data_IF_377117824837
#
_entry.id   IF_377117824837
#
_cell.length_a   1.000
_cell.length_b   1.000
_cell.length_c   1.000
_cell.angle_alpha   90.00
_cell.angle_beta   90.00
_cell.angle_gamma   90.00
#
_symmetry.space_group_name_H-M   'P 1'
#
loop_
_entity.id
_entity.type
_entity.pdbx_description
1 polymer ?
#
# COMPACT_ATOMS: atom_id res chain seq x y z
N UNK A 1 17.71 23.02 0.52
CA UNK A 1 17.22 22.86 -0.66
C UNK A 1 15.76 22.47 -0.77
N UNK A 2 14.98 22.64 -0.88
CA UNK A 2 13.48 21.95 -1.31
C UNK A 2 13.11 21.29 -2.24
N UNK A 3 12.89 19.84 -2.42
CA UNK A 3 12.71 19.92 -4.11
C UNK A 3 10.79 20.43 -3.96
N UNK A 4 10.92 20.83 -5.10
CA UNK A 4 9.14 21.30 -5.35
C UNK A 4 8.01 19.85 -5.56
N UNK A 5 7.23 21.00 -4.99
CA UNK A 5 5.92 19.68 -4.36
C UNK A 5 6.02 18.81 -6.08
N UNK A 6 5.90 17.74 -6.19
CA UNK A 6 5.86 17.34 -7.72
C UNK A 6 4.22 17.18 -8.07
N UNK A 7 3.65 17.42 -8.74
CA UNK A 7 1.98 18.08 -9.47
C UNK A 7 1.44 16.73 -9.21
N UNK A 8 0.26 17.05 -8.66
CA UNK A 8 -0.84 16.16 -8.40
C UNK A 8 -0.70 15.28 -9.88
N UNK A 9 -0.93 13.76 -10.08
CA UNK A 9 -1.12 13.37 -10.96
C UNK A 9 -2.28 13.41 -11.38
N UNK A 10 -2.93 14.07 -12.83
CA UNK A 10 -4.12 14.98 -13.00
C UNK A 10 -5.17 13.39 -13.66
N UNK A 11 -6.10 13.22 -13.46
CA UNK A 11 -7.01 12.35 -13.99
C UNK A 11 -7.27 11.15 -13.43
N UNK A 12 -6.76 11.17 -11.99
CA UNK A 12 -7.49 10.12 -11.04
C UNK A 12 -7.68 10.70 -9.79
N UNK A 13 -8.45 9.89 -9.40
CA UNK A 13 -9.03 10.22 -7.96
C UNK A 13 -8.83 9.22 -6.95
N UNK A 14 -9.21 9.32 -5.35
CA UNK A 14 -8.84 8.22 -4.81
C UNK A 14 -9.96 8.41 -4.02
N UNK A 15 -10.99 7.14 -3.62
CA UNK A 15 -11.85 7.31 -2.91
C UNK A 15 -11.91 5.89 -1.60
N UNK A 16 -12.65 6.28 -1.04
CA UNK A 16 -12.76 5.04 0.19
C UNK A 16 -13.30 4.08 -0.40
N UNK A 17 -13.11 2.94 -0.75
CA UNK A 17 -13.70 1.65 -1.50
C UNK A 17 -15.01 1.54 -0.69
N UNK A 18 -15.83 0.74 -1.60
CA UNK A 18 -16.85 -0.45 -0.82
C UNK A 18 -17.19 -1.43 -1.29
N UNK A 19 -18.19 -2.03 -1.28
CA UNK A 19 -17.96 -4.03 -1.26
C UNK A 19 -18.11 -4.23 -2.84
N UNK A 20 -18.24 -3.07 -4.06
CA UNK A 20 -18.62 -3.67 -5.29
C UNK A 20 -17.61 -3.20 -5.41
N UNK A 21 -16.17 -2.50 -5.34
CA UNK A 21 -14.60 -2.55 -5.38
C UNK A 21 -13.94 -3.70 -5.36
N UNK A 22 -14.30 -4.36 -4.19
CA UNK A 22 -13.67 -5.73 -3.55
C UNK A 22 -12.89 -6.62 -5.05
N UNK A 23 -14.11 -7.30 -5.88
CA UNK A 23 -13.22 -8.12 -7.05
C UNK A 23 -12.33 -7.41 -7.57
N UNK A 24 -12.80 -6.00 -8.33
CA UNK A 24 -11.75 -5.39 -9.14
C UNK A 24 -10.37 -5.33 -7.85
N UNK A 25 -9.85 -5.28 -6.88
CA UNK A 25 -9.28 -5.14 -5.83
C UNK A 25 -8.10 -6.49 -6.02
N UNK A 26 -8.96 -7.32 -5.60
CA UNK A 26 -8.23 -9.01 -5.83
C UNK A 26 -7.68 -9.26 -6.99
N UNK A 27 -8.45 -8.90 -8.15
CA UNK A 27 -7.98 -9.03 -9.51
C UNK A 27 -6.37 -8.42 -9.63
N UNK A 28 -6.74 -6.50 -9.53
CA UNK A 28 -5.32 -6.12 -9.14
C UNK A 28 -4.32 -6.99 -8.27
N UNK A 29 -4.78 -7.40 -7.21
CA UNK A 29 -3.79 -8.01 -6.01
C UNK A 29 -3.31 -9.20 -6.64
N UNK A 30 -4.19 -10.60 -7.46
CA UNK A 30 -3.77 -11.44 -7.74
C UNK A 30 -2.61 -11.18 -8.93
N UNK A 31 -2.63 -10.34 -9.71
CA UNK A 31 -2.22 -10.02 -10.82
C UNK A 31 -0.75 -9.45 -10.40
N UNK A 32 -0.51 -8.68 -9.62
CA UNK A 32 0.68 -7.81 -8.87
C UNK A 32 1.40 -8.41 -8.03
N UNK A 33 1.00 -9.77 -7.54
CA UNK A 33 1.71 -10.51 -6.62
C UNK A 33 1.91 -12.07 -6.87
N UNK A 34 1.29 -12.18 -8.08
CA UNK A 34 1.65 -13.66 -8.87
C UNK A 34 3.09 -13.92 -9.03
N UNK A 35 3.99 -12.90 -9.31
CA UNK A 35 5.26 -12.98 -9.44
C UNK A 35 6.02 -13.39 -8.79
N UNK A 36 5.34 -13.35 -7.24
CA UNK A 36 6.18 -13.56 -5.97
C UNK A 36 5.96 -14.97 -5.39
N UNK A 37 4.69 -15.80 -6.00
CA UNK A 37 4.23 -16.89 -5.45
C UNK A 37 5.49 -18.01 -5.58
N UNK A 38 6.04 -18.64 -6.51
CA UNK A 38 7.43 -19.35 -6.88
C UNK A 38 8.58 -18.65 -5.76
N UNK A 39 9.17 -17.68 -5.74
CA UNK A 39 9.53 -17.20 -4.95
C UNK A 39 9.62 -17.42 -3.19
N UNK A 40 8.04 -17.02 -3.47
CA UNK A 40 8.09 -17.03 -1.50
C UNK A 40 7.89 -18.50 -1.26
N UNK A 41 7.68 -19.50 -2.17
CA UNK A 41 6.96 -20.99 -2.18
C UNK A 41 5.72 -21.01 -1.63
N UNK A 42 4.78 -20.17 -1.22
CA UNK A 42 2.89 -19.97 -1.33
C UNK A 42 3.13 -18.71 -1.78
N UNK A 43 1.79 -18.57 -2.27
CA UNK A 43 0.74 -17.26 -2.04
C UNK A 43 1.44 -16.19 -0.70
N UNK A 44 1.63 -14.81 -1.31
CA UNK A 44 1.29 -13.84 -0.31
C UNK A 44 0.18 -13.72 0.36
N UNK A 45 0.69 -13.17 1.58
CA UNK A 45 -0.77 -13.00 2.49
C UNK A 45 -1.94 -11.79 1.72
N UNK A 46 -1.15 -10.85 0.61
CA UNK A 46 -2.39 -10.34 0.10
C UNK A 46 -3.31 -11.13 -0.60
N UNK A 47 -2.69 -12.00 -1.40
CA UNK A 47 -3.93 -12.91 -1.94
C UNK A 47 -4.82 -13.80 -1.59
N UNK A 48 -4.05 -14.22 -0.74
CA UNK A 48 -5.06 -14.76 0.42
C UNK A 48 -6.16 -14.24 1.90
N UNK A 49 -6.04 -12.48 1.29
CA UNK A 49 -6.65 -11.85 2.10
C UNK A 49 -7.77 -11.70 2.19
N UNK A 50 -9.16 -11.99 3.19
CA UNK A 50 -10.55 -11.66 3.05
C UNK A 50 -10.61 -10.10 3.05
N UNK A 51 -11.03 -9.81 1.66
CA UNK A 51 -10.86 -8.06 1.48
C UNK A 51 -12.16 -7.25 1.90
N UNK A 52 -13.17 -8.48 1.67
CA UNK A 52 -14.16 -8.50 2.61
C UNK A 52 -14.89 -7.99 4.12
N UNK A 53 -13.75 -9.00 4.60
CA UNK A 53 -13.36 -8.90 6.05
C UNK A 53 -12.24 -7.51 6.79
N UNK A 54 -11.34 -7.41 5.98
CA UNK A 54 -10.43 -5.93 5.89
C UNK A 54 -11.54 -4.91 5.53
N UNK A 55 -12.62 -4.79 4.50
CA UNK A 55 -13.87 -3.25 4.96
C UNK A 55 -14.24 -3.39 5.81
N UNK A 56 -14.22 -4.31 6.55
CA UNK A 56 -15.14 -3.66 8.25
C UNK A 56 -14.04 -3.30 9.87
N UNK A 57 -13.05 -4.02 9.47
CA UNK A 57 -11.85 -3.61 9.94
C UNK A 57 -10.38 -2.54 9.62
N UNK A 58 -10.52 -1.97 8.35
CA UNK A 58 -9.97 -1.43 8.03
C UNK A 58 -10.03 -0.27 7.11
N UNK A 59 -9.33 0.93 6.60
CA UNK A 59 -10.03 1.73 5.63
C UNK A 59 -9.23 1.22 4.56
N UNK A 60 -10.00 0.72 3.39
CA UNK A 60 -9.36 0.41 2.10
C UNK A 60 -9.96 1.73 1.49
N UNK A 61 -8.95 2.05 0.47
CA UNK A 61 -8.39 3.05 -0.52
C UNK A 61 -8.41 2.29 -2.24
N UNK A 62 -9.47 3.16 -3.36
CA UNK A 62 -8.87 3.06 -4.81
C UNK A 62 -8.70 3.95 -5.44
N UNK A 63 -7.45 4.17 -6.43
CA UNK A 63 -7.43 4.63 -6.91
C UNK A 63 -8.11 4.29 -8.40
N UNK A 64 -8.83 5.90 -8.69
CA UNK A 64 -10.10 5.21 -10.40
C UNK A 64 -9.11 6.67 -10.36
N UNK A 65 -9.08 5.98 -12.40
CA UNK A 65 -9.01 7.17 -13.34
C UNK A 65 -10.26 7.63 -13.78
N UNK A 66 -10.11 9.02 -13.68
CA UNK A 66 -11.42 10.01 -13.95
C UNK A 66 -12.14 10.07 -14.73
N UNK A 67 -11.71 9.27 -16.11
CA UNK A 67 -12.47 9.37 -17.67
C UNK A 67 -12.75 7.92 -17.41
N UNK A 68 -12.67 6.57 -17.49
CA UNK A 68 -13.18 5.79 -17.08
C UNK A 68 -13.53 4.72 -15.61
N UNK A 69 -13.21 5.24 -14.60
CA UNK A 69 -13.45 5.05 -13.40
C UNK A 69 -13.23 3.66 -12.84
N UNK A 70 -12.04 3.52 -14.22
CA UNK A 70 -11.48 2.26 -13.55
C UNK A 70 -10.45 2.64 -12.49
N UNK A 71 -10.35 1.47 -11.53
CA UNK A 71 -9.45 1.30 -10.41
C UNK A 71 -8.78 0.87 -11.05
N UNK A 72 -7.03 1.18 -10.85
CA UNK A 72 -6.12 1.37 -11.06
C UNK A 72 -4.97 0.81 -10.21
N UNK A 73 -5.41 1.10 -8.74
CA UNK A 73 -4.68 0.79 -7.84
C UNK A 73 -5.53 0.33 -6.41
N UNK A 74 -4.89 -0.21 -5.44
CA UNK A 74 -5.72 0.44 -3.62
C UNK A 74 -4.84 -0.01 -3.06
N UNK A 75 -5.40 0.86 -1.40
CA UNK A 75 -4.36 1.07 -0.29
C UNK A 75 -4.98 0.87 0.86
N UNK A 76 -4.63 -0.09 2.05
CA UNK A 76 -5.18 -0.28 2.94
C UNK A 76 -4.35 0.36 4.32
N UNK A 77 -4.70 0.91 4.61
CA UNK A 77 -4.61 1.52 5.79
C UNK A 77 -5.21 1.22 7.19
N UNK A 78 -4.98 1.45 8.57
CA UNK A 78 -5.23 0.87 9.78
C UNK A 78 -4.10 2.26 10.41
N UNK A 79 -5.15 3.00 11.57
CA UNK A 79 -4.43 4.08 12.33
C UNK A 79 -3.78 2.94 13.72
N UNK A 80 -2.63 3.11 13.85
CA UNK A 80 -2.18 2.76 15.21
C UNK A 80 -1.80 4.07 16.35
N UNK A 81 -2.49 3.52 16.93
CA UNK A 81 -2.29 5.05 18.10
C UNK A 81 -1.28 4.68 19.10
N UNK A 82 -0.96 3.30 19.22
CA UNK A 82 0.04 2.89 20.26
C UNK A 82 1.77 3.40 19.35
N UNK A 83 2.10 2.89 17.85
CA UNK A 83 2.57 3.38 17.39
C UNK A 83 2.76 4.78 16.92
N UNK A 84 1.44 5.83 17.30
CA UNK A 84 1.37 6.82 16.69
C UNK A 84 1.16 7.29 15.30
N UNK A 85 1.06 6.45 14.08
CA UNK A 85 1.34 6.17 12.85
C UNK A 85 -0.01 5.42 12.22
N UNK A 86 0.19 5.67 10.90
CA UNK A 86 -0.94 5.03 9.92
C UNK A 86 -0.05 3.81 9.67
N UNK A 87 -0.29 2.53 9.65
CA UNK A 87 0.28 1.44 9.23
C UNK A 87 -0.59 1.51 7.76
N UNK A 88 0.16 0.99 6.73
CA UNK A 88 -0.05 0.62 5.67
C UNK A 88 -0.02 -0.95 5.49
N UNK A 89 -0.74 -1.28 5.48
CA UNK A 89 -0.96 -2.93 5.44
C UNK A 89 -0.94 -3.47 3.86
N UNK A 90 -1.44 -2.97 3.26
CA UNK A 90 -1.03 -3.89 1.51
C UNK A 90 -0.87 -2.19 0.87
N UNK A 91 -0.82 -2.51 0.13
CA UNK A 91 -0.40 -1.01 -1.55
C UNK A 91 -0.38 -1.75 -2.60
N UNK A 92 -1.08 -1.67 -3.99
CA UNK A 92 -0.79 -1.99 -5.04
C UNK A 92 -1.23 -1.29 -6.07
N UNK A 93 -0.64 -1.41 -7.07
CA UNK A 93 -0.76 -0.95 -8.45
C UNK A 93 -1.31 -2.03 -9.30
N UNK A 94 -1.97 -2.10 -10.66
CA UNK A 94 -2.32 -2.59 -11.69
C UNK A 94 -1.10 -2.57 -12.43
N UNK A 95 -0.70 -4.04 -12.69
CA UNK A 95 0.51 -3.90 -13.94
C UNK A 95 0.76 -3.26 -14.71
N UNK A 96 -0.79 -3.28 -15.62
CA UNK A 96 -1.05 -2.31 -16.75
C UNK A 96 -0.72 -0.61 -16.25
N UNK A 97 -0.64 -0.68 -15.36
CA UNK A 97 -0.64 0.94 -14.58
C UNK A 97 0.38 1.32 -14.12
N UNK A 98 1.26 0.34 -14.20
CA UNK A 98 2.76 0.56 -12.89
C UNK A 98 3.92 1.64 -13.67
N UNK A 99 4.65 2.38 -13.07
CA UNK A 99 5.49 3.14 -14.09
C UNK A 99 5.00 4.69 -14.29
N UNK A 100 3.67 4.73 -14.06
CA UNK A 100 3.36 5.86 -14.16
C UNK A 100 2.81 7.12 -12.78
N UNK A 101 3.45 6.37 -11.50
CA UNK A 101 3.57 7.24 -10.55
C UNK A 101 2.65 6.66 -9.20
N UNK A 102 1.12 6.45 -9.31
CA UNK A 102 -0.09 6.17 -8.90
C UNK A 102 0.76 5.24 -7.62
N UNK A 103 1.56 4.89 -7.26
CA UNK A 103 1.89 3.78 -6.00
C UNK A 103 2.81 5.32 -5.09
N UNK A 104 3.11 6.16 -5.65
CA UNK A 104 3.67 7.47 -4.87
C UNK A 104 2.42 8.54 -4.97
N UNK A 105 0.97 8.12 -5.44
CA UNK A 105 0.23 9.16 -4.94
C UNK A 105 0.09 8.22 -4.04
N UNK A 106 -0.50 7.13 -3.99
CA UNK A 106 -1.65 6.43 -2.83
C UNK A 106 -0.29 6.61 -1.74
N UNK A 107 0.78 6.69 -1.78
CA UNK A 107 1.71 7.17 -0.68
C UNK A 107 1.63 8.40 -0.11
N UNK A 108 1.64 9.07 -0.62
CA UNK A 108 1.38 11.03 -0.33
C UNK A 108 -0.02 10.52 0.12
N UNK A 109 -1.40 9.88 -0.61
CA UNK A 109 -2.11 9.89 0.52
C UNK A 109 -2.17 9.91 1.86
N UNK A 110 -1.71 8.87 1.87
CA UNK A 110 -1.43 7.89 3.52
C UNK A 110 -1.10 9.11 4.25
N UNK A 111 0.52 9.73 3.98
CA UNK A 111 1.04 10.78 4.51
C UNK A 111 0.28 11.87 5.05
N UNK A 112 -0.93 12.32 3.36
CA UNK A 112 -1.35 13.57 4.25
C UNK A 112 -2.54 12.90 5.17
N UNK A 113 -3.31 11.64 4.96
CA UNK A 113 -4.25 11.00 5.92
C UNK A 113 -3.46 11.01 7.75
N UNK A 114 -2.20 10.91 7.45
CA UNK A 114 -1.68 10.44 8.99
C UNK A 114 -1.28 11.84 9.38
N UNK A 115 -0.81 12.75 8.53
CA UNK A 115 -0.62 14.53 9.54
C UNK A 115 -2.40 14.70 9.91
N UNK A 116 -3.28 14.64 9.19
CA UNK A 116 -5.14 15.40 9.47
C UNK A 116 -5.27 14.76 10.31
N UNK A 117 -4.59 13.31 11.05
CA UNK A 117 -5.21 13.13 12.02
C UNK A 117 -3.98 13.01 13.35
N UNK A 118 -3.27 13.64 13.34
CA UNK A 118 -2.51 14.39 14.23
C UNK A 118 -1.30 13.14 14.52
N UNK A 119 -1.05 12.27 13.34
CA UNK A 119 -0.04 11.12 13.99
C UNK A 119 1.16 11.46 12.97
N UNK A 120 2.52 10.84 13.02
CA UNK A 120 3.81 10.94 13.34
C UNK A 120 4.40 10.45 12.25
N UNK A 121 3.98 9.22 11.96
CA UNK A 121 5.16 8.89 10.71
C UNK A 121 3.60 7.79 9.97
N UNK A 122 4.23 7.04 8.91
CA UNK A 122 3.44 6.27 8.10
C UNK A 122 4.77 4.64 8.80
N UNK A 123 4.02 3.26 8.70
CA UNK A 123 4.88 2.03 9.68
C UNK A 123 4.03 1.19 7.60
N UNK A 124 5.34 0.41 7.87
CA UNK A 124 4.72 -0.58 6.69
C UNK A 124 5.34 -1.80 6.92
N UNK A 125 5.34 -3.08 6.26
CA UNK A 125 5.80 -4.17 6.15
C UNK A 125 5.81 -5.38 4.69
N UNK A 126 6.63 -5.40 4.56
CA UNK A 126 7.00 -6.91 3.04
C UNK A 126 7.39 -8.15 3.94
N UNK A 127 7.33 -9.08 2.35
CA UNK A 127 7.85 -10.45 3.09
C UNK A 127 9.25 -10.12 2.48
N UNK A 128 10.20 -10.48 3.09
CA UNK A 128 11.70 -10.74 3.06
C UNK A 128 12.02 -10.92 1.92
N UNK A 129 11.34 -12.02 0.98
CA UNK A 129 11.87 -12.03 -0.56
C UNK A 129 10.55 -11.74 -1.60
N UNK A 130 10.85 -9.96 -1.15
CA UNK A 130 10.28 -8.88 -2.04
C UNK A 130 11.09 -7.52 -2.06
N UNK A 131 12.55 -8.14 -2.72
CA UNK A 131 13.78 -7.13 -2.72
C UNK A 131 13.84 -5.92 -3.06
N UNK A 132 12.82 -6.05 -4.21
CA UNK A 132 12.25 -4.65 -4.85
C UNK A 132 11.36 -3.33 -3.87
N UNK A 133 10.72 -4.45 -3.53
CA UNK A 133 9.86 -3.63 -2.25
C UNK A 133 11.19 -3.02 -0.91
N UNK A 134 12.15 -3.95 -0.73
CA UNK A 134 13.09 -3.04 0.23
C UNK A 134 13.78 -1.47 -0.11
N UNK A 135 14.33 -1.98 -1.21
CA UNK A 135 15.03 -0.68 -2.14
C UNK A 135 14.63 0.23 -1.88
N UNK A 136 13.31 0.32 -2.12
CA UNK A 136 11.89 0.96 -2.45
C UNK A 136 11.48 1.45 -1.30
N UNK A 137 11.18 1.14 -0.63
CA UNK A 137 10.99 1.57 0.72
C UNK A 137 12.47 2.68 1.53
N UNK A 138 13.12 2.08 0.99
CA UNK A 138 14.79 3.33 1.42
C UNK A 138 14.52 4.31 0.75
N UNK A 139 14.47 4.20 -0.26
CA UNK A 139 14.46 5.73 -1.05
C UNK A 139 13.25 6.26 -0.83
N UNK A 140 11.96 6.01 -0.61
CA UNK A 140 10.86 6.64 -0.09
C UNK A 140 11.00 7.39 1.47
N UNK A 141 12.37 6.95 1.83
CA UNK A 141 12.80 7.44 3.57
C UNK A 141 12.27 6.73 4.83
N UNK A 142 11.90 5.28 4.09
CA UNK A 142 11.56 4.39 5.43
C UNK A 142 12.58 3.62 5.95
N UNK A 143 13.18 3.72 7.10
CA UNK A 143 14.05 3.16 8.07
C UNK A 143 13.24 1.52 8.32
N UNK A 144 14.12 0.55 8.11
CA UNK A 144 14.22 -0.71 8.75
C UNK A 144 14.02 -0.50 9.95
N UNK A 145 13.07 -1.20 11.28
CA UNK A 145 12.44 -1.45 12.21
C UNK A 145 12.94 -2.52 12.94
N UNK A 146 12.16 -3.63 12.22
CA UNK A 146 12.62 -5.40 12.72
C UNK A 146 12.08 -6.07 11.45
N UNK A 147 13.12 -7.63 11.64
CA UNK A 147 12.63 -8.06 10.82
C UNK A 147 11.97 -9.59 11.60
N UNK A 148 10.75 -10.10 11.84
CA UNK A 148 10.33 -11.42 12.23
C UNK A 148 9.62 -12.37 11.36
N UNK A 149 9.39 -13.26 11.67
CA UNK A 149 8.45 -14.12 10.99
C UNK A 149 7.29 -14.15 11.92
N UNK A 150 5.90 -13.53 11.40
CA UNK A 150 4.57 -13.39 11.63
C UNK A 150 3.51 -14.33 10.60
N UNK A 151 2.88 -15.23 11.35
CA UNK A 151 1.57 -15.74 10.39
C UNK A 151 2.24 -16.30 8.98
N UNK A 152 3.53 -17.18 9.50
CA UNK A 152 4.00 -18.09 8.94
C UNK A 152 5.06 -17.14 7.49
N UNK A 153 4.81 -15.99 7.75
CA UNK A 153 6.35 -14.86 6.58
C UNK A 153 6.44 -14.53 7.05
N UNK A 154 8.04 -14.39 6.83
CA UNK A 154 9.40 -14.12 6.69
C UNK A 154 9.53 -12.20 6.58
N UNK A 155 9.11 -11.21 7.56
CA UNK A 155 8.49 -10.25 7.13
C UNK A 155 9.66 -9.22 7.81
N UNK A 156 9.90 -8.03 7.35
CA UNK A 156 10.58 -7.06 7.21
C UNK A 156 10.15 -5.89 7.18
N UNK A 157 10.15 -5.00 8.53
CA UNK A 157 8.88 -3.78 9.10
C UNK A 157 10.14 -2.55 8.76
N UNK A 158 9.43 -1.65 8.72
CA UNK A 158 9.31 -0.09 7.93
C UNK A 158 8.86 1.18 8.67
N UNK A 159 9.69 1.70 9.10
CA UNK A 159 9.39 3.34 9.57
C UNK A 159 9.69 4.77 8.54
N UNK A 160 8.40 5.41 8.42
CA UNK A 160 9.13 6.78 8.09
C UNK A 160 8.29 7.68 8.62
N UNK A 161 9.13 8.77 9.90
CA UNK A 161 8.73 10.08 10.28
C UNK A 161 8.35 10.87 9.51
N UNK A 162 7.31 11.96 9.82
CA UNK A 162 6.89 12.77 8.87
C UNK A 162 6.62 13.97 9.30
#
# INVERSE_FOLDING_TARGET
MSQPPRTPIEGVSITKANVEDIPAIKAIVNDAYSKYVERIGKEPAPMTTDYYEVLNTHDIFVLKTDTTKTIVGSIVLATDIDSNSIKINNLVVDTAAQGRGYGRVLMNYAEGLARSQGLAALTLFTNIKMYENLGLYAKMGFVETERKTESGYERVYFRKDL
#
